data_IF_574809779578
#
_entry.id   IF_574809779578
#
_cell.length_a   1.000
_cell.length_b   1.000
_cell.length_c   1.000
_cell.angle_alpha   90.00
_cell.angle_beta   90.00
_cell.angle_gamma   90.00
#
_symmetry.space_group_name_H-M   'P 1'
#
loop_
_entity.id
_entity.type
_entity.pdbx_description
1 polymer ?
#
# COMPACT_ATOMS: atom_id res chain seq x y z
N UNK A 1 -1.16 22.38 15.99
CA UNK A 1 -1.41 23.23 17.26
C UNK A 1 -2.63 23.78 17.49
N UNK A 2 -2.71 24.66 16.39
CA UNK A 2 -3.65 25.68 15.80
C UNK A 2 -5.08 24.42 15.06
N UNK A 3 -4.69 24.32 13.83
CA UNK A 3 -5.23 23.96 13.27
C UNK A 3 -6.09 22.54 13.74
N UNK A 4 -5.64 21.77 14.63
CA UNK A 4 -5.46 20.45 15.33
C UNK A 4 -6.78 20.82 16.42
N UNK A 5 -6.83 22.19 17.15
CA UNK A 5 -7.78 22.55 18.04
C UNK A 5 -9.05 23.12 17.47
N UNK A 6 -8.43 23.57 16.07
CA UNK A 6 -9.76 24.49 14.91
C UNK A 6 -10.51 23.56 14.54
N UNK A 7 -10.14 21.93 13.85
CA UNK A 7 -10.82 20.48 13.56
C UNK A 7 -11.67 20.09 14.99
N UNK A 8 -11.25 19.69 15.97
CA UNK A 8 -11.83 19.70 17.16
C UNK A 8 -12.49 20.20 17.48
N UNK A 9 -12.92 21.53 17.63
CA UNK A 9 -14.17 22.34 17.70
C UNK A 9 -14.98 22.39 16.61
N UNK A 10 -14.79 22.46 15.38
CA UNK A 10 -15.42 22.28 14.30
C UNK A 10 -16.27 20.79 14.12
N UNK A 11 -15.63 19.97 14.64
CA UNK A 11 -16.50 18.54 15.07
C UNK A 11 -17.47 18.63 16.05
N UNK A 12 -17.07 19.39 17.30
CA UNK A 12 -17.60 18.94 18.74
C UNK A 12 -19.28 19.92 17.98
N UNK A 13 -18.90 21.24 17.58
CA UNK A 13 -19.53 22.23 17.04
C UNK A 13 -21.29 21.86 15.98
N UNK A 14 -20.87 21.06 14.55
CA UNK A 14 -21.62 20.77 14.11
C UNK A 14 -22.42 19.49 14.01
N UNK A 15 -22.60 18.86 15.40
CA UNK A 15 -23.26 17.41 16.09
C UNK A 15 -23.50 16.74 14.53
N UNK A 16 -22.18 16.53 13.47
CA UNK A 16 -22.23 15.74 12.41
C UNK A 16 -22.49 13.96 12.98
N UNK A 17 -23.67 13.61 13.23
CA UNK A 17 -24.37 12.26 13.61
C UNK A 17 -24.10 10.83 12.82
N UNK A 18 -23.91 11.38 11.61
CA UNK A 18 -23.65 10.49 10.17
C UNK A 18 -22.33 10.07 9.70
N UNK A 19 -20.94 10.73 10.85
CA UNK A 19 -19.57 10.52 10.14
C UNK A 19 -18.94 9.90 11.39
N UNK A 20 -18.97 8.48 11.31
CA UNK A 20 -18.43 7.65 12.30
C UNK A 20 -16.59 8.12 11.92
N UNK A 21 -15.75 8.11 13.01
CA UNK A 21 -14.16 8.12 13.04
C UNK A 21 -13.48 7.98 12.04
N UNK A 22 -14.03 6.38 11.58
CA UNK A 22 -13.15 5.37 10.77
C UNK A 22 -13.72 6.03 8.71
N UNK A 23 -14.94 6.66 8.94
CA UNK A 23 -15.07 7.74 7.95
C UNK A 23 -14.57 8.70 7.70
N UNK A 24 -14.25 9.18 8.79
CA UNK A 24 -13.43 10.61 8.35
C UNK A 24 -11.89 10.73 8.07
N UNK A 25 -11.14 9.62 8.73
CA UNK A 25 -9.97 8.88 8.76
C UNK A 25 -10.05 8.92 6.96
N UNK A 26 -10.93 8.17 6.42
CA UNK A 26 -10.52 7.69 4.96
C UNK A 26 -10.80 9.15 4.03
N UNK A 27 -11.44 9.99 4.67
CA UNK A 27 -12.21 11.50 4.11
C UNK A 27 -10.63 12.37 3.77
N UNK A 28 -9.66 12.07 5.00
CA UNK A 28 -8.75 12.96 5.33
C UNK A 28 -7.46 12.10 4.96
N UNK A 29 -7.74 10.77 4.72
CA UNK A 29 -6.17 9.99 3.94
C UNK A 29 -6.70 10.67 2.09
N UNK A 30 -7.66 10.42 1.87
CA UNK A 30 -8.10 10.93 0.27
C UNK A 30 -7.82 12.54 -0.10
N UNK A 31 -7.95 13.32 1.04
CA UNK A 31 -7.35 15.07 1.24
C UNK A 31 -5.97 14.94 0.73
N UNK A 32 -5.79 14.15 2.38
CA UNK A 32 -4.28 14.18 2.13
C UNK A 32 -3.69 14.13 1.01
N UNK A 33 -3.95 12.76 0.24
CA UNK A 33 -3.64 12.46 -0.90
C UNK A 33 -3.54 12.83 -1.98
N UNK A 34 -4.23 13.44 -2.52
CA UNK A 34 -4.99 14.82 -3.33
C UNK A 34 -3.84 16.09 -3.11
N UNK A 35 -3.46 16.14 -1.73
CA UNK A 35 -2.73 17.20 -1.86
C UNK A 35 -0.95 17.04 -1.71
N UNK A 36 -0.71 15.64 -1.33
CA UNK A 36 1.08 15.17 -2.04
C UNK A 36 0.69 15.24 -3.01
N UNK A 37 0.01 14.57 -4.20
CA UNK A 37 -0.28 14.28 -5.09
C UNK A 37 0.25 15.39 -6.24
N UNK A 38 -0.71 16.77 -6.22
CA UNK A 38 -0.87 18.15 -6.57
C UNK A 38 0.03 19.10 -6.07
N UNK A 39 0.25 19.14 -4.93
CA UNK A 39 1.14 20.67 -3.93
C UNK A 39 2.89 19.52 -3.97
N UNK A 40 2.44 18.77 -3.96
CA UNK A 40 4.46 17.89 -3.80
C UNK A 40 5.44 18.94 -5.25
N UNK A 41 5.91 19.39 -5.05
CA UNK A 41 7.14 20.48 -5.71
C UNK A 41 7.47 19.26 -6.62
N UNK A 42 7.89 18.51 -7.53
CA UNK A 42 8.15 17.52 -8.33
C UNK A 42 10.02 18.35 -8.40
N UNK A 43 10.92 17.30 -6.81
CA UNK A 43 12.23 17.47 -6.73
C UNK A 43 12.89 17.01 -8.17
N UNK A 44 13.29 17.91 -9.17
CA UNK A 44 14.08 16.85 -10.30
C UNK A 44 14.94 15.87 -10.31
N UNK A 45 14.38 14.62 -10.81
CA UNK A 45 15.39 13.46 -10.44
C UNK A 45 16.63 13.97 -11.06
N UNK A 46 17.92 14.14 -10.44
CA UNK A 46 19.10 14.24 -11.16
C UNK A 46 19.85 12.89 -11.63
N UNK A 47 19.64 12.20 -12.74
CA UNK A 47 20.39 11.51 -13.53
C UNK A 47 22.39 11.81 -13.51
N UNK A 48 22.89 10.57 -13.28
CA UNK A 48 24.57 10.39 -13.85
C UNK A 48 24.61 9.61 -14.55
N UNK A 49 25.15 9.74 -15.92
CA UNK A 49 25.49 8.75 -16.79
C UNK A 49 26.65 8.09 -16.36
N UNK A 50 26.29 6.64 -16.04
CA UNK A 50 27.74 5.60 -15.48
C UNK A 50 28.27 4.66 -16.55
N UNK A 51 29.55 5.40 -17.11
CA UNK A 51 30.06 4.59 -18.22
C UNK A 51 31.38 3.59 -17.08
N UNK A 52 31.18 2.84 -18.11
CA UNK A 52 32.51 1.85 -17.34
C UNK A 52 34.19 2.40 -17.63
N UNK A 53 34.46 1.87 -16.43
CA UNK A 53 36.06 2.21 -17.09
C UNK A 53 36.42 1.64 -18.06
N UNK A 54 37.35 2.65 -18.57
CA UNK A 54 38.62 2.22 -20.52
C UNK A 54 39.14 0.96 -20.09
N UNK A 55 39.22 0.14 -19.35
CA UNK A 55 39.65 -1.16 -19.00
C UNK A 55 39.16 -1.68 -18.55
N UNK A 56 38.01 -2.04 -18.86
CA UNK A 56 36.68 -2.83 -18.19
C UNK A 56 37.00 -3.71 -19.54
N UNK A 57 36.67 -5.23 -19.36
CA UNK A 57 36.09 -6.04 -20.09
C UNK A 57 34.84 -6.34 -20.03
N UNK A 58 33.80 -5.15 -19.83
CA UNK A 58 32.63 -5.35 -19.49
C UNK A 58 31.51 -5.65 -20.61
N UNK A 59 30.91 -6.60 -20.76
CA UNK A 59 29.59 -6.52 -21.64
C UNK A 59 28.58 -5.74 -21.93
N UNK A 60 28.18 -4.94 -22.73
CA UNK A 60 27.66 -3.52 -22.02
C UNK A 60 26.23 -4.99 -23.10
N UNK A 61 25.54 -5.57 -22.91
CA UNK A 61 24.66 -6.14 -23.31
C UNK A 61 24.42 -6.77 -22.40
N UNK A 62 24.33 -7.05 -21.06
CA UNK A 62 23.68 -6.99 -19.96
C UNK A 62 23.68 -6.08 -19.15
N UNK A 63 23.28 -6.20 -17.81
CA UNK A 63 22.77 -4.93 -16.80
C UNK A 63 24.09 -5.37 -15.74
N UNK A 64 24.74 -4.47 -14.96
CA UNK A 64 25.31 -4.95 -13.87
C UNK A 64 24.94 -5.26 -12.37
N UNK A 65 25.18 -6.47 -11.48
CA UNK A 65 25.43 -6.45 -10.45
C UNK A 65 24.96 -5.79 -9.64
N UNK A 66 26.45 -4.66 -9.52
CA UNK A 66 26.91 -3.57 -8.29
C UNK A 66 27.41 -2.21 -9.22
N UNK A 67 26.68 -1.62 -9.40
CA UNK A 67 27.47 -0.02 -9.45
C UNK A 67 28.01 0.51 -8.49
N UNK A 68 29.29 0.64 -8.29
CA UNK A 68 30.23 1.71 -7.66
C UNK A 68 30.96 2.84 -8.36
N UNK A 69 30.35 3.81 -7.06
CA UNK A 69 30.60 5.27 -7.39
C UNK A 69 32.01 5.61 -6.34
N UNK A 70 32.78 5.61 -7.16
CA UNK A 70 33.91 6.46 -6.08
C UNK A 70 34.08 8.15 -6.24
N UNK A 71 33.79 8.49 -5.26
CA UNK A 71 34.18 10.17 -4.73
C UNK A 71 35.38 10.60 -4.31
N UNK A 72 35.88 11.05 -5.25
CA UNK A 72 37.15 11.44 -4.68
C UNK A 72 37.23 12.64 -3.99
N UNK A 73 36.68 12.68 -2.84
CA UNK A 73 36.35 14.29 -1.87
C UNK A 73 37.64 14.27 -1.26
N UNK A 74 37.89 15.61 -1.34
CA UNK A 74 38.60 16.60 -0.21
C UNK A 74 37.32 17.67 0.31
N UNK A 75 36.16 17.50 0.40
CA UNK A 75 35.44 18.60 0.89
C UNK A 75 36.10 19.60 2.21
N UNK A 76 36.73 20.84 1.62
CA UNK A 76 37.23 21.68 2.53
C UNK A 76 36.03 22.11 3.16
N UNK A 77 35.86 21.91 4.56
CA UNK A 77 35.56 22.03 5.75
C UNK A 77 36.16 23.24 6.38
N UNK A 78 35.55 24.48 6.50
CA UNK A 78 36.58 25.71 6.93
C UNK A 78 36.98 24.84 8.27
N UNK A 79 38.67 25.41 8.01
CA UNK A 79 39.85 25.32 8.91
C UNK A 79 39.25 24.95 10.39
N UNK A 80 39.61 24.02 10.60
CA UNK A 80 39.76 22.87 11.79
C UNK A 80 39.40 21.48 12.33
N UNK A 81 38.76 21.26 10.95
CA UNK A 81 38.48 19.58 11.57
C UNK A 81 38.93 18.76 10.58
N UNK A 82 39.64 17.34 11.06
CA UNK A 82 40.06 16.44 10.12
C UNK A 82 39.73 15.95 8.96
N UNK A 83 40.15 15.48 8.02
CA UNK A 83 40.16 15.33 6.85
C UNK A 83 39.37 13.93 6.81
N UNK A 84 38.29 14.03 6.43
CA UNK A 84 37.12 12.79 6.26
C UNK A 84 37.62 12.03 5.31
N UNK A 85 37.80 10.53 5.35
CA UNK A 85 38.28 9.46 4.58
C UNK A 85 37.44 9.18 3.52
N UNK A 86 38.36 8.89 2.68
CA UNK A 86 37.67 8.23 0.88
C UNK A 86 36.20 7.75 1.30
N UNK A 87 34.76 7.59 0.61
CA UNK A 87 33.84 6.77 1.19
C UNK A 87 33.15 5.96 -0.27
N UNK A 88 33.39 5.19 -0.59
CA UNK A 88 33.25 4.23 -1.58
C UNK A 88 31.47 3.82 -1.37
N UNK A 89 30.42 4.27 -2.16
CA UNK A 89 29.40 3.69 -1.97
C UNK A 89 28.86 2.50 -3.13
N UNK A 90 28.29 1.48 -2.91
CA UNK A 90 27.85 0.47 -3.69
C UNK A 90 25.94 0.81 -3.67
N UNK A 91 26.11 0.51 -4.88
CA UNK A 91 24.42 0.29 -4.81
C UNK A 91 24.17 -1.05 -5.54
N UNK A 92 22.98 -1.69 -5.09
CA UNK A 92 22.91 -3.06 -5.63
C UNK A 92 21.71 -2.80 -6.31
N UNK A 93 21.37 -2.96 -7.69
CA UNK A 93 20.58 -3.25 -8.50
C UNK A 93 19.28 -4.05 -7.78
N UNK A 94 17.78 -3.27 -7.77
CA UNK A 94 17.04 -3.77 -7.52
C UNK A 94 15.76 -3.85 -8.08
N UNK A 95 16.16 -3.69 -9.83
CA UNK A 95 14.52 -3.43 -10.79
C UNK A 95 15.26 -2.84 -11.82
N UNK A 96 14.30 -2.97 -13.14
CA UNK A 96 14.18 -1.97 -14.28
C UNK A 96 13.31 -0.99 -13.74
N UNK A 97 13.49 0.07 -14.13
CA UNK A 97 12.82 1.49 -14.31
C UNK A 97 12.54 1.73 -15.53
N UNK A 98 10.79 1.56 -15.52
CA UNK A 98 10.38 1.60 -17.16
C UNK A 98 9.52 2.59 -16.92
N UNK A 99 10.54 4.15 -17.75
CA UNK A 99 10.01 5.05 -17.64
C UNK A 99 9.53 5.65 -16.79
N UNK A 100 9.89 6.26 -15.56
CA UNK A 100 9.69 6.44 -14.39
C UNK A 100 9.33 8.29 -14.51
N UNK A 101 8.47 9.12 -14.83
CA UNK A 101 8.76 10.70 -14.31
C UNK A 101 7.65 9.78 -12.60
N UNK A 102 8.07 9.10 -12.14
CA UNK A 102 7.38 9.34 -10.74
C UNK A 102 7.96 10.31 -10.02
N UNK A 103 7.19 11.03 -9.39
CA UNK A 103 7.76 11.67 -8.26
C UNK A 103 7.96 11.27 -6.70
N UNK A 104 9.20 12.01 -6.29
CA UNK A 104 10.04 11.45 -5.41
C UNK A 104 9.12 11.16 -4.09
N UNK A 105 7.82 12.23 -3.97
CA UNK A 105 7.08 11.79 -2.63
C UNK A 105 6.15 10.98 -3.20
N UNK A 106 5.99 10.79 -4.30
CA UNK A 106 5.36 9.27 -4.56
C UNK A 106 5.39 8.01 -4.25
N UNK A 107 7.07 7.60 -3.81
CA UNK A 107 7.87 6.87 -3.87
C UNK A 107 7.73 6.97 -2.50
N UNK A 108 8.25 7.74 -1.82
CA UNK A 108 8.91 7.82 0.06
C UNK A 108 7.17 7.74 0.60
N UNK A 109 6.06 8.31 -0.13
CA UNK A 109 4.46 7.89 0.62
C UNK A 109 4.37 6.84 0.32
N UNK A 110 4.72 5.71 -0.70
CA UNK A 110 4.11 4.48 -0.45
C UNK A 110 4.84 4.04 0.66
N UNK A 111 3.72 2.87 1.38
CA UNK A 111 4.11 2.15 2.35
C UNK A 111 4.23 0.83 1.95
N UNK A 112 4.91 0.43 2.51
CA UNK A 112 5.80 -1.14 1.88
C UNK A 112 4.52 -1.82 2.41
N UNK A 113 4.27 -2.61 1.61
CA UNK A 113 3.41 -4.24 1.84
C UNK A 113 3.69 -4.73 2.70
N UNK A 114 4.60 -5.40 2.74
CA UNK A 114 5.73 -6.68 3.29
C UNK A 114 5.61 -6.48 4.82
N UNK A 115 6.09 -4.75 4.98
CA UNK A 115 5.73 -4.30 6.38
C UNK A 115 4.17 -4.11 7.28
N UNK A 116 3.26 -4.18 6.10
CA UNK A 116 1.88 -4.20 6.28
C UNK A 116 1.43 -5.45 6.91
N UNK A 117 1.31 -6.76 5.81
CA UNK A 117 1.40 -8.03 5.84
C UNK A 117 2.37 -9.04 6.82
N UNK A 118 3.67 -8.42 6.84
CA UNK A 118 4.35 -9.18 8.15
C UNK A 118 4.69 -8.58 9.86
N UNK A 119 4.53 -7.57 9.64
CA UNK A 119 4.09 -6.52 11.13
C UNK A 119 2.85 -6.24 11.45
N UNK A 120 2.20 -5.57 10.49
CA UNK A 120 1.05 -4.85 10.93
C UNK A 120 -0.49 -5.61 11.20
N UNK A 121 -0.36 -6.23 9.89
CA UNK A 121 -2.14 -6.96 10.14
C UNK A 121 -1.88 -8.25 11.07
N UNK A 122 -0.50 -9.13 11.64
CA UNK A 122 -1.15 -10.03 12.61
C UNK A 122 -1.64 -9.31 13.91
N UNK A 123 -1.02 -8.48 14.63
CA UNK A 123 -1.77 -8.10 15.42
C UNK A 123 -3.00 -7.30 15.37
N UNK A 124 -3.50 -7.33 14.43
CA UNK A 124 -4.87 -6.80 14.00
C UNK A 124 -5.59 -8.02 13.81
N UNK A 125 -5.25 -8.79 13.22
CA UNK A 125 -6.26 -10.24 13.41
C UNK A 125 -6.39 -10.92 14.84
N UNK A 126 -4.78 -10.96 15.74
CA UNK A 126 -4.84 -11.80 16.74
C UNK A 126 -6.04 -10.36 17.61
N UNK A 127 -5.83 -8.84 17.90
CA UNK A 127 -7.07 -8.29 18.77
C UNK A 127 -8.26 -8.36 18.15
N UNK A 128 -8.30 -8.42 17.13
CA UNK A 128 -10.18 -8.93 16.55
C UNK A 128 -10.35 -10.41 16.86
N UNK A 129 -9.63 -11.47 16.57
CA UNK A 129 -9.45 -12.91 17.19
C UNK A 129 -10.31 -13.27 18.84
N UNK A 130 -9.28 -11.81 19.70
CA UNK A 130 -9.10 -12.11 21.16
C UNK A 130 -10.10 -11.39 21.71
N UNK A 131 -10.76 -10.25 20.81
CA UNK A 131 -12.55 -9.91 21.36
C UNK A 131 -13.76 -10.28 21.46
N UNK A 132 -13.50 -11.74 20.62
CA UNK A 132 -14.54 -11.93 20.16
C UNK A 132 -15.02 -13.25 21.09
N UNK A 133 -16.38 -13.30 21.49
CA UNK A 133 -17.31 -13.98 22.28
C UNK A 133 -17.00 -15.28 22.29
N UNK A 134 -16.38 -15.87 23.11
CA UNK A 134 -15.50 -17.62 23.18
C UNK A 134 -17.05 -18.33 22.80
N UNK A 135 -17.68 -18.07 23.86
CA UNK A 135 -19.14 -18.71 24.03
C UNK A 135 -20.10 -19.14 22.73
N UNK A 136 -20.19 -17.83 22.36
CA UNK A 136 -20.94 -17.72 21.64
C UNK A 136 -20.57 -18.14 19.86
N UNK A 137 -19.28 -18.42 19.70
CA UNK A 137 -18.65 -18.68 18.53
C UNK A 137 -18.75 -19.94 18.14
N UNK A 138 -18.52 -20.81 19.13
CA UNK A 138 -18.41 -22.55 19.48
C UNK A 138 -19.79 -22.71 19.19
N UNK A 139 -20.47 -21.80 19.68
CA UNK A 139 -21.82 -22.90 20.00
C UNK A 139 -22.89 -22.42 17.87
N UNK A 140 -22.00 -21.40 17.50
CA UNK A 140 -22.22 -21.26 16.25
C UNK A 140 -21.57 -21.60 15.02
N UNK A 141 -19.75 -22.41 15.35
CA UNK A 141 -19.16 -22.89 14.46
C UNK A 141 -19.43 -23.10 12.85
N UNK A 142 -20.21 -24.15 13.45
CA UNK A 142 -20.74 -24.56 11.58
C UNK A 142 -21.81 -23.67 11.05
N UNK A 143 -22.24 -22.82 11.12
CA UNK A 143 -22.67 -21.50 10.43
C UNK A 143 -21.76 -20.51 9.72
N UNK A 144 -20.66 -20.04 11.25
CA UNK A 144 -19.45 -19.45 10.43
C UNK A 144 -18.17 -20.39 9.75
N UNK A 145 -18.54 -21.26 9.69
CA UNK A 145 -17.60 -22.29 8.80
C UNK A 145 -18.42 -22.55 7.38
N UNK A 146 -19.64 -22.38 7.30
CA UNK A 146 -20.39 -23.01 6.22
C UNK A 146 -20.36 -21.01 5.31
N UNK A 147 -20.62 -20.10 6.04
CA UNK A 147 -20.46 -18.90 5.48
C UNK A 147 -18.80 -18.26 5.06
N UNK A 148 -17.58 -18.78 5.83
CA UNK A 148 -16.60 -18.84 5.68
C UNK A 148 -16.15 -19.14 4.71
N UNK A 149 -16.58 -20.48 4.62
CA UNK A 149 -15.64 -21.33 3.17
C UNK A 149 -17.23 -21.80 1.82
N UNK A 150 -18.23 -21.75 2.13
CA UNK A 150 -19.37 -22.11 1.21
C UNK A 150 -19.46 -20.51 0.50
N UNK A 151 -19.83 -19.69 1.24
CA UNK A 151 -20.24 -18.50 1.18
C UNK A 151 -18.99 -17.64 0.31
N UNK A 152 -17.64 -17.46 0.72
CA UNK A 152 -16.97 -17.17 -0.07
C UNK A 152 -16.14 -17.76 -1.26
N UNK A 153 -16.45 -19.09 -1.24
CA UNK A 153 -16.61 -19.66 -2.68
C UNK A 153 -17.00 -19.24 -3.41
N UNK A 154 -18.60 -19.52 -3.36
CA UNK A 154 -19.61 -18.98 -3.88
C UNK A 154 -19.58 -17.64 -4.23
N UNK A 155 -19.14 -16.88 -3.37
CA UNK A 155 -18.93 -15.17 -3.57
C UNK A 155 -17.69 -15.00 -4.77
N UNK A 156 -16.80 -15.52 -4.72
CA UNK A 156 -15.60 -15.57 -5.66
C UNK A 156 -15.93 -15.99 -6.83
N UNK A 157 -16.74 -17.07 -7.11
CA UNK A 157 -17.76 -17.99 -8.16
C UNK A 157 -18.65 -16.76 -8.84
N UNK A 158 -19.18 -16.36 -8.70
CA UNK A 158 -20.33 -15.19 -8.92
C UNK A 158 -19.83 -14.02 -9.39
N UNK A 159 -18.75 -12.95 -8.67
CA UNK A 159 -17.92 -12.23 -9.13
C UNK A 159 -16.93 -12.28 -9.94
N UNK A 160 -16.31 -13.25 -10.18
CA UNK A 160 -15.41 -13.99 -10.95
C UNK A 160 -15.92 -13.99 -12.19
N UNK A 161 -17.01 -14.78 -12.44
CA UNK A 161 -17.94 -14.94 -13.65
C UNK A 161 -18.30 -13.77 -14.30
N UNK A 162 -19.53 -13.29 -12.99
CA UNK A 162 -19.72 -11.72 -13.57
C UNK A 162 -18.53 -10.72 -14.33
N UNK A 163 -17.48 -11.13 -13.77
CA UNK A 163 -16.72 -9.84 -14.36
C UNK A 163 -16.36 -10.48 -15.56
N UNK A 164 -15.92 -11.93 -15.65
CA UNK A 164 -15.68 -12.79 -17.04
C UNK A 164 -16.91 -12.03 -18.37
N UNK A 165 -17.41 -11.85 -17.61
CA UNK A 165 -18.72 -11.66 -18.53
C UNK A 165 -18.56 -10.56 -18.77
N UNK A 166 -18.40 -9.52 -18.06
CA UNK A 166 -18.25 -7.82 -18.46
C UNK A 166 -17.26 -7.77 -19.02
N UNK A 167 -15.91 -8.42 -18.91
CA UNK A 167 -15.11 -8.59 -19.51
C UNK A 167 -15.22 -9.19 -21.24
N UNK A 168 -15.71 -10.06 -21.19
CA UNK A 168 -16.45 -10.50 -22.81
C UNK A 168 -17.09 -9.02 -23.84
N UNK A 169 -18.30 -8.71 -22.93
CA UNK A 169 -18.32 -6.99 -23.54
C UNK A 169 -17.83 -6.36 -24.00
N UNK A 170 -16.54 -5.62 -23.74
CA UNK A 170 -15.51 -5.02 -23.60
C UNK A 170 -14.35 -5.43 -25.26
N UNK A 171 -13.88 -3.98 -25.70
CA UNK A 171 -13.37 -4.84 -26.78
C UNK A 171 -12.25 -5.62 -26.70
N UNK A 172 -12.54 -6.31 -27.86
CA UNK A 172 -11.49 -7.62 -28.49
C UNK A 172 -9.97 -7.77 -27.25
N UNK A 173 -9.41 -6.52 -27.73
CA UNK A 173 -8.12 -6.36 -27.17
C UNK A 173 -7.89 -6.54 -26.16
N UNK A 174 -9.05 -6.43 -25.39
CA UNK A 174 -9.04 -6.00 -23.67
C UNK A 174 -9.15 -7.42 -23.10
N UNK A 175 -10.35 -8.19 -23.62
CA UNK A 175 -10.68 -9.36 -24.02
C UNK A 175 -9.81 -11.04 -24.01
N UNK A 176 -9.01 -10.52 -24.83
CA UNK A 176 -8.10 -11.22 -25.37
C UNK A 176 -6.69 -11.57 -24.44
N UNK A 177 -6.78 -10.77 -23.38
CA UNK A 177 -5.57 -9.97 -22.04
C UNK A 177 -5.94 -10.89 -21.09
N UNK A 178 -7.31 -11.24 -20.97
CA UNK A 178 -7.59 -11.81 -19.16
C UNK A 178 -8.23 -13.22 -19.88
N UNK A 179 -8.08 -14.25 -18.92
CA UNK A 179 -8.49 -15.57 -18.59
C UNK A 179 -9.68 -15.95 -17.99
N UNK A 180 -10.08 -16.53 -17.93
CA UNK A 180 -11.36 -16.71 -16.66
C UNK A 180 -10.90 -17.04 -15.63
N UNK A 181 -9.13 -17.83 -15.44
CA UNK A 181 -8.85 -17.90 -14.41
C UNK A 181 -8.67 -16.57 -13.37
N UNK A 182 -7.88 -15.85 -14.38
CA UNK A 182 -7.51 -14.48 -14.03
C UNK A 182 -8.79 -13.78 -13.18
N UNK A 183 -9.82 -13.75 -14.13
CA UNK A 183 -11.36 -12.85 -13.46
C UNK A 183 -11.53 -13.89 -11.95
N UNK A 184 -11.26 -15.02 -12.19
CA UNK A 184 -11.32 -15.80 -10.87
C UNK A 184 -10.45 -15.39 -9.66
N UNK A 185 -9.17 -14.71 -9.87
CA UNK A 185 -8.14 -14.47 -8.73
C UNK A 185 -8.66 -13.24 -8.26
N UNK A 186 -9.16 -12.41 -9.27
CA UNK A 186 -10.07 -11.13 -8.48
C UNK A 186 -11.47 -11.06 -7.82
N UNK A 187 -12.09 -12.29 -7.95
CA UNK A 187 -13.54 -12.76 -7.23
C UNK A 187 -12.81 -13.14 -5.99
N UNK A 188 -11.31 -13.94 -5.74
CA UNK A 188 -10.88 -14.67 -5.00
C UNK A 188 -10.67 -13.66 -3.93
N UNK A 189 -9.99 -12.75 -4.61
CA UNK A 189 -9.50 -11.74 -3.85
C UNK A 189 -10.59 -10.97 -2.84
N UNK A 190 -11.25 -10.39 -3.65
CA UNK A 190 -12.30 -9.53 -3.10
C UNK A 190 -13.25 -10.18 -2.53
N UNK A 191 -13.96 -11.30 -2.34
CA UNK A 191 -14.61 -12.27 -1.63
C UNK A 191 -14.45 -12.15 -0.65
N UNK A 192 -13.70 -11.82 0.64
CA UNK A 192 -13.17 -11.93 2.03
C UNK A 192 -13.70 -10.32 2.43
N UNK A 193 -14.95 -10.77 3.31
CA UNK A 193 -15.43 -9.60 4.00
C UNK A 193 -15.04 -9.15 5.62
N UNK A 194 -14.51 -7.73 5.62
CA UNK A 194 -13.80 -7.37 6.48
C UNK A 194 -14.87 -6.76 7.63
N UNK A 195 -15.55 -7.53 8.78
CA UNK A 195 -16.27 -6.70 9.41
C UNK A 195 -15.63 -5.64 10.57
N UNK A 196 -14.72 -5.25 10.50
CA UNK A 196 -13.93 -4.39 11.66
C UNK A 196 -14.98 -3.24 11.64
N UNK A 197 -15.57 -2.91 10.15
CA UNK A 197 -16.05 -1.22 9.94
C UNK A 197 -17.57 -1.22 10.68
N UNK A 198 -18.08 -2.55 10.81
CA UNK A 198 -19.84 -2.82 10.99
C UNK A 198 -19.31 -3.41 12.49
N UNK A 199 -18.41 -4.00 13.29
CA UNK A 199 -18.57 -4.21 14.21
C UNK A 199 -18.40 -3.35 15.45
N UNK A 200 -17.15 -2.10 14.73
CA UNK A 200 -16.95 -0.97 15.82
C UNK A 200 -18.38 0.14 15.41
N UNK A 201 -19.45 -0.32 14.55
CA UNK A 201 -20.18 0.50 14.24
C UNK A 201 -21.59 0.33 15.36
N UNK A 202 -21.55 -1.67 15.70
CA UNK A 202 -22.74 -2.37 16.38
C UNK A 202 -22.13 -2.17 17.83
N UNK A 203 -21.22 -2.21 18.00
CA UNK A 203 -20.96 -1.69 19.31
C UNK A 203 -21.38 -0.32 19.85
N UNK A 204 -21.15 1.05 19.05
CA UNK A 204 -21.53 2.02 19.26
C UNK A 204 -23.02 1.98 19.57
N UNK A 205 -23.63 1.82 18.50
CA UNK A 205 -25.06 1.16 18.36
C UNK A 205 -26.03 0.27 19.93
N UNK A 206 -25.12 -0.25 20.80
CA UNK A 206 -25.22 -1.13 21.56
C UNK A 206 -26.16 -2.03 21.52
N UNK A 207 -26.12 -2.74 20.11
CA UNK A 207 -27.15 -4.05 19.70
C UNK A 207 -26.36 -5.17 19.76
N UNK A 208 -25.42 -4.78 20.79
CA UNK A 208 -24.68 -6.38 20.71
C UNK A 208 -25.46 -7.42 22.24
N UNK A 209 -26.46 -7.83 21.57
CA UNK A 209 -26.77 -9.33 22.19
C UNK A 209 -26.05 -10.50 22.61
#
# INVERSE_FOLDING_TARGET
>A
LTLTVLTIWVFKHRRVSWLHETGLAVIYGLIVGAIIRYAGSTNQVTYIDAHPDADTKYNLSVPPDIVRFHFPDKIQISSGEAPVPNKTYAYSFRGEIVNVEQNEIDLKATFDPEIFFNIILPPIIFHAGYCLKRKYFFRNLGAILTFAMVGTALSALVIGSLMYGCVQLMPASLAASFTFLDTLYFGALISPTDPLTVLAIFSQLKVDV
#
